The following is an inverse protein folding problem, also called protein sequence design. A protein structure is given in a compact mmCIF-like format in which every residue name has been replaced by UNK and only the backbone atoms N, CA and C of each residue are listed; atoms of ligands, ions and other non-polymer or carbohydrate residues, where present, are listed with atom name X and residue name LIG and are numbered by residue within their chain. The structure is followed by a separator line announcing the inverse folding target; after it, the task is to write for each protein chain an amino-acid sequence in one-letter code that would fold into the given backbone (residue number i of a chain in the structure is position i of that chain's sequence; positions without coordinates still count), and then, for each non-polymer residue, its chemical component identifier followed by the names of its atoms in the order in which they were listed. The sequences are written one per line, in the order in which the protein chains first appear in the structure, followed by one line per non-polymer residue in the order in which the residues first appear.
data_IF_740953515368
#
_entry.id   IF_740953515368
#
_cell.length_a   1.000
_cell.length_b   1.000
_cell.length_c   1.000
_cell.angle_alpha   90.00
_cell.angle_beta   90.00
_cell.angle_gamma   90.00
#
_symmetry.space_group_name_H-M   'P 1'
#
loop_
_entity.id
_entity.type
_entity.pdbx_description
1 polymer ?
#
# COMPACT_ATOMS: atom_id res chain seq x y z
N UNK A 1 9.56 -59.33 19.08
CA UNK A 1 8.81 -58.53 18.60
C UNK A 1 9.67 -57.53 17.67
N UNK A 2 9.38 -57.58 16.41
CA UNK A 2 9.68 -56.99 15.17
C UNK A 2 11.01 -56.88 14.28
N UNK A 3 11.34 -58.01 13.89
CA UNK A 3 12.02 -58.62 12.91
C UNK A 3 11.41 -58.37 11.47
N UNK A 4 10.74 -57.06 11.25
CA UNK A 4 9.92 -56.85 10.18
C UNK A 4 10.47 -55.50 9.53
N UNK A 5 11.30 -54.63 9.95
CA UNK A 5 11.50 -53.22 9.58
C UNK A 5 12.46 -53.71 8.27
N UNK A 6 13.10 -54.41 8.42
CA UNK A 6 14.59 -54.31 7.27
C UNK A 6 14.32 -54.70 5.98
N UNK A 7 12.83 -55.13 5.91
CA UNK A 7 12.56 -56.28 4.20
C UNK A 7 11.46 -55.58 3.30
N UNK A 8 11.41 -53.95 3.40
CA UNK A 8 10.57 -53.16 2.20
C UNK A 8 12.06 -52.56 1.06
N UNK A 9 13.08 -53.22 1.24
CA UNK A 9 13.42 -53.86 0.38
C UNK A 9 12.20 -52.74 -1.40
N UNK A 10 13.49 -52.29 -2.09
CA UNK A 10 14.06 -52.15 -2.91
C UNK A 10 12.52 -52.18 -4.03
N UNK A 11 11.65 -51.83 -4.25
CA UNK A 11 10.77 -51.67 -5.13
C UNK A 11 10.42 -50.51 -5.80
N UNK A 12 10.60 -49.27 -5.37
CA UNK A 12 10.77 -48.78 -6.91
C UNK A 12 12.27 -48.39 -7.10
N UNK A 13 12.85 -49.11 -7.47
CA UNK A 13 14.37 -48.61 -8.39
C UNK A 13 13.07 -47.65 -9.74
N UNK A 14 14.49 -46.40 -10.02
CA UNK A 14 14.14 -45.81 -11.14
C UNK A 14 13.00 -45.05 -11.60
N UNK A 15 12.76 -43.72 -10.85
CA UNK A 15 12.09 -42.66 -11.51
C UNK A 15 12.70 -41.45 -11.22
N UNK A 16 13.31 -40.79 -11.78
CA UNK A 16 13.97 -39.04 -11.71
C UNK A 16 15.36 -38.81 -11.26
N UNK A 17 16.14 -39.51 -11.57
CA UNK A 17 17.55 -39.15 -11.64
C UNK A 17 17.48 -37.70 -12.00
N UNK A 18 16.84 -36.34 -11.98
CA UNK A 18 17.28 -35.23 -12.23
C UNK A 18 17.41 -34.38 -10.73
N UNK A 19 17.32 -34.48 -10.32
CA UNK A 19 17.11 -34.11 -8.67
C UNK A 19 17.86 -33.58 -8.01
N UNK A 20 18.99 -34.31 -8.23
CA UNK A 20 20.39 -34.49 -7.82
C UNK A 20 21.34 -34.02 -8.29
N UNK A 21 21.77 -33.11 -9.16
CA UNK A 21 22.64 -32.95 -9.70
C UNK A 21 22.15 -30.84 -9.99
N UNK A 22 21.24 -30.71 -9.12
CA UNK A 22 21.72 -29.24 -8.93
C UNK A 22 21.69 -28.64 -8.10
N UNK A 23 21.88 -29.67 -6.99
CA UNK A 23 21.96 -29.53 -5.55
C UNK A 23 23.81 -29.33 -5.22
N UNK A 24 24.66 -29.44 -5.88
CA UNK A 24 26.57 -29.33 -5.76
C UNK A 24 26.48 -28.35 -7.01
N UNK A 25 25.66 -27.26 -7.39
CA UNK A 25 26.04 -26.18 -8.11
C UNK A 25 25.79 -24.70 -7.87
N UNK A 26 25.39 -25.11 -7.00
CA UNK A 26 24.24 -23.34 -6.53
C UNK A 26 25.32 -23.03 -4.97
N UNK A 27 26.10 -23.17 -4.75
CA UNK A 27 26.92 -23.09 -3.78
C UNK A 27 28.53 -22.07 -4.59
N UNK A 28 28.25 -21.52 -5.10
CA UNK A 28 29.31 -20.88 -5.58
C UNK A 28 28.92 -19.21 -5.24
N UNK A 29 29.95 -18.54 -3.82
CA UNK A 29 29.34 -17.37 -3.39
C UNK A 29 28.80 -16.20 -4.02
N UNK A 30 28.11 -15.45 -3.40
CA UNK A 30 27.98 -14.18 -4.31
C UNK A 30 26.83 -13.57 -2.96
N UNK A 31 27.80 -12.68 -2.62
CA UNK A 31 27.22 -11.30 -1.64
C UNK A 31 26.20 -10.52 -2.88
N UNK A 32 25.94 -10.73 -4.05
CA UNK A 32 25.39 -9.97 -5.28
C UNK A 32 24.12 -10.59 -4.90
N UNK A 33 23.47 -11.73 -4.29
CA UNK A 33 22.49 -12.49 -3.85
C UNK A 33 21.68 -11.40 -3.00
N UNK A 34 22.41 -11.59 -1.80
CA UNK A 34 22.03 -10.49 -1.02
C UNK A 34 21.54 -9.30 -1.33
N UNK A 35 22.72 -8.19 -2.10
CA UNK A 35 22.60 -6.75 -2.67
C UNK A 35 21.28 -6.86 -3.13
N UNK A 36 20.97 -7.78 -4.28
CA UNK A 36 20.30 -7.74 -5.69
C UNK A 36 19.01 -8.10 -4.14
N UNK A 37 18.49 -9.02 -3.46
CA UNK A 37 17.64 -8.49 -2.43
C UNK A 37 17.37 -7.73 -1.87
N UNK A 38 18.62 -7.29 -1.07
CA UNK A 38 18.24 -5.62 -0.66
C UNK A 38 18.08 -4.77 -1.55
N UNK A 39 17.86 -4.52 -2.72
CA UNK A 39 17.58 -3.78 -3.73
C UNK A 39 16.44 -3.85 -3.73
N UNK A 40 15.42 -5.03 -4.13
CA UNK A 40 14.06 -5.64 -4.74
C UNK A 40 13.56 -4.83 -3.67
N UNK A 41 14.16 -5.48 -2.52
CA UNK A 41 12.98 -4.67 -1.08
C UNK A 41 13.28 -3.19 -1.03
N UNK A 42 14.24 -2.75 -1.21
CA UNK A 42 14.66 -0.56 -1.29
C UNK A 42 13.49 -0.20 -2.38
N UNK A 43 13.78 -0.82 -3.25
CA UNK A 43 12.61 -0.82 -4.80
C UNK A 43 10.79 -0.96 -4.29
N UNK A 44 10.99 -1.95 -3.63
CA UNK A 44 9.39 -2.16 -3.75
C UNK A 44 8.90 -1.30 -1.94
N UNK A 45 9.48 -0.75 -1.29
CA UNK A 45 9.65 -0.17 0.09
C UNK A 45 9.53 1.38 -0.82
N UNK A 46 10.53 1.81 -1.59
CA UNK A 46 10.33 3.27 -2.31
C UNK A 46 8.74 3.36 -3.47
N UNK A 47 8.48 1.62 -4.08
CA UNK A 47 7.11 1.97 -4.89
C UNK A 47 6.10 1.96 -3.63
N UNK A 48 6.02 1.57 -2.55
CA UNK A 48 5.12 1.58 -1.44
C UNK A 48 5.14 2.63 -0.93
N UNK A 49 5.57 3.63 -1.07
CA UNK A 49 5.70 4.94 -0.37
C UNK A 49 4.63 6.40 -1.31
N UNK A 50 4.59 5.24 -2.71
CA UNK A 50 3.80 6.73 -3.58
C UNK A 50 2.12 6.45 -3.27
N UNK A 51 1.64 5.45 -2.13
CA UNK A 51 0.38 5.31 -2.33
C UNK A 51 -0.32 5.92 -0.91
N UNK A 52 -0.02 6.94 -0.07
CA UNK A 52 -0.93 7.34 1.01
C UNK A 52 -1.72 8.35 0.78
N UNK A 53 -3.36 7.29 0.50
CA UNK A 53 -4.74 8.65 0.47
C UNK A 53 -4.76 8.43 1.51
N UNK A 54 -4.59 9.80 2.11
CA UNK A 54 -4.92 9.76 3.42
C UNK A 54 -6.32 10.13 3.19
N UNK A 55 -7.31 9.46 3.02
CA UNK A 55 -8.97 10.13 3.01
C UNK A 55 -9.48 10.84 4.24
N UNK A 56 -9.22 11.61 4.48
CA UNK A 56 -10.23 12.58 5.41
C UNK A 56 -11.30 12.43 5.87
N UNK A 57 -11.53 11.94 7.14
CA UNK A 57 -12.76 11.46 7.65
C UNK A 57 -13.39 13.02 7.85
N UNK A 58 -14.64 13.54 7.59
CA UNK A 58 -15.30 14.53 7.72
C UNK A 58 -16.89 14.49 8.10
N UNK A 59 -17.37 13.77 9.02
CA UNK A 59 -18.74 14.28 9.27
C UNK A 59 -19.68 14.84 8.94
N UNK A 60 -20.32 15.83 7.96
CA UNK A 60 -20.87 16.73 7.91
C UNK A 60 -23.11 16.28 7.95
N UNK A 61 -23.66 17.28 8.27
CA UNK A 61 -24.80 16.86 8.23
C UNK A 61 -25.53 17.95 6.59
N UNK A 62 -25.42 17.36 5.77
CA UNK A 62 -25.85 18.05 4.27
C UNK A 62 -27.39 18.48 4.25
N UNK A 63 -27.92 17.92 5.40
CA UNK A 63 -29.33 18.84 5.53
C UNK A 63 -29.12 20.11 6.07
N UNK A 64 -28.20 20.62 6.84
CA UNK A 64 -27.76 22.07 7.23
C UNK A 64 -27.70 22.94 6.22
N UNK A 65 -28.67 24.34 6.34
CA UNK A 65 -28.28 25.07 5.13
C UNK A 65 -27.64 26.23 5.78
N UNK A 66 -26.96 26.67 4.84
CA UNK A 66 -26.04 27.85 5.28
C UNK A 66 -24.71 27.86 4.48
N UNK A 67 -25.35 28.23 3.39
CA UNK A 67 -24.45 28.13 2.33
C UNK A 67 -23.02 29.22 2.41
N UNK A 68 -21.74 28.73 1.80
CA UNK A 68 -20.84 29.89 1.95
C UNK A 68 -19.67 30.05 0.62
N UNK A 69 -19.09 30.84 -0.28
CA UNK A 69 -18.56 31.29 -1.24
C UNK A 69 -17.15 30.47 -0.74
N UNK A 70 -16.49 30.54 -1.01
CA UNK A 70 -14.82 29.80 -1.26
C UNK A 70 -14.01 30.91 -1.41
N UNK A 71 -12.77 31.01 -1.31
CA UNK A 71 -11.37 31.97 -1.65
C UNK A 71 -11.17 31.02 -3.54
N UNK A 72 -11.46 29.76 -3.47
CA UNK A 72 -11.32 29.48 -4.81
C UNK A 72 -12.40 29.43 -5.69
N UNK A 73 -13.68 30.47 -5.27
CA UNK A 73 -14.49 30.24 -6.10
C UNK A 73 -15.27 28.95 -6.03
N UNK A 74 -15.82 28.30 -5.22
CA UNK A 74 -16.45 27.21 -4.89
C UNK A 74 -17.45 27.53 -3.73
N UNK A 75 -18.81 27.43 -4.19
CA UNK A 75 -19.68 27.42 -3.10
C UNK A 75 -19.52 25.98 -2.30
N UNK A 76 -19.97 25.94 -1.18
CA UNK A 76 -20.45 24.83 -0.10
C UNK A 76 -21.12 24.92 0.40
N UNK A 77 -22.02 23.65 0.59
CA UNK A 77 -23.40 23.63 1.19
C UNK A 77 -24.28 24.25 1.87
N UNK A 78 -22.68 24.36 3.12
CA UNK A 78 -22.47 24.63 4.43
C UNK A 78 -21.29 24.63 4.73
N UNK A 79 -21.08 25.41 6.17
CA UNK A 79 -20.07 25.70 6.47
C UNK A 79 -19.01 24.21 7.47
N UNK A 80 -19.83 23.46 7.39
CA UNK A 80 -19.20 22.44 7.95
C UNK A 80 -18.58 21.43 6.69
N UNK A 81 -18.63 21.47 5.52
CA UNK A 81 -18.31 20.83 4.32
C UNK A 81 -17.15 21.81 3.73
N UNK A 82 -17.61 23.21 3.99
CA UNK A 82 -16.28 24.13 3.78
C UNK A 82 -14.92 23.98 4.34
N UNK A 83 -15.55 23.56 6.22
CA UNK A 83 -14.24 23.37 6.73
C UNK A 83 -13.81 22.36 6.77
N UNK A 84 -14.27 21.23 6.46
CA UNK A 84 -13.94 19.64 5.90
C UNK A 84 -12.60 20.24 4.61
N UNK A 85 -13.43 20.71 4.17
CA UNK A 85 -12.41 21.15 2.12
C UNK A 85 -11.00 22.38 3.06
N UNK A 86 -11.39 22.60 4.08
CA UNK A 86 -10.17 23.69 4.63
C UNK A 86 -9.11 22.79 5.25
N UNK A 87 -9.13 22.03 6.05
CA UNK A 87 -8.46 21.38 6.84
C UNK A 87 -7.52 20.43 5.89
N UNK A 88 -8.36 20.10 4.78
CA UNK A 88 -7.50 19.57 3.45
C UNK A 88 -6.35 20.10 2.50
N UNK A 89 -7.01 21.15 2.53
CA UNK A 89 -6.16 22.83 2.01
C UNK A 89 -5.33 22.90 2.84
N UNK A 90 -5.07 22.93 4.21
CA UNK A 90 -4.15 23.32 5.26
C UNK A 90 -3.34 22.21 5.50
N UNK A 91 -4.01 20.78 5.49
CA UNK A 91 -2.95 19.10 4.99
C UNK A 91 -1.79 19.44 3.90
N UNK A 92 -2.16 20.26 2.74
CA UNK A 92 -1.09 20.49 1.44
C UNK A 92 -0.87 21.76 1.70
N UNK A 93 -0.36 22.34 2.88
CA UNK A 93 -0.15 23.82 3.11
C UNK A 93 -0.48 24.84 1.96
N UNK A 94 -2.17 24.61 2.05
CA UNK A 94 -2.23 25.81 1.01
C UNK A 94 -3.92 26.68 2.21
N UNK A 95 -4.43 27.95 1.78
CA UNK A 95 -4.87 28.49 2.58
C UNK A 95 -6.23 28.36 1.78
N UNK A 96 -7.22 28.22 2.23
CA UNK A 96 -8.72 28.44 1.71
C UNK A 96 -9.53 29.01 3.06
N UNK A 97 -10.06 30.17 2.07
CA UNK A 97 -11.04 31.46 3.40
C UNK A 97 -12.69 31.20 2.61
N UNK A 98 -13.02 32.09 3.69
CA UNK A 98 -14.29 32.57 2.86
C UNK A 98 -14.52 33.58 2.08
N UNK A 99 -14.91 33.63 1.10
CA UNK A 99 -14.70 34.81 0.20
C UNK A 99 -15.91 35.80 0.62
N UNK A 100 -17.56 34.96 0.73
CA UNK A 100 -18.40 35.43 0.86
C UNK A 100 -20.10 34.60 1.73
N UNK A 101 -20.61 34.65 2.32
CA UNK A 101 -22.19 33.89 2.94
C UNK A 101 -22.60 34.05 1.82
N UNK A 102 -23.66 32.84 1.33
CA UNK A 102 -24.31 32.74 0.26
C UNK A 102 -23.44 32.13 -0.79
N UNK A 103 -23.97 32.00 -1.73
CA UNK A 103 -23.57 31.38 -3.39
C UNK A 103 -22.51 32.15 -3.68
N UNK A 104 -21.33 31.62 -4.52
CA UNK A 104 -20.12 32.23 -5.32
C UNK A 104 -21.35 33.31 -6.44
N UNK A 105 -21.18 34.41 -6.45
CA UNK A 105 -21.85 35.28 -7.56
C UNK A 105 -20.62 35.82 -8.78
#
# INVERSE_FOLDING_TARGET
VQTQRFAQKQRRKRISEKFFSCIEIIISKDEVFEFVCFALLVLAIFLGHLGQSEASFCPCNLKEKGKVCGSNGVTYTNRCEFECTQRDYKKLGRTLNIRSMGDCA
#
